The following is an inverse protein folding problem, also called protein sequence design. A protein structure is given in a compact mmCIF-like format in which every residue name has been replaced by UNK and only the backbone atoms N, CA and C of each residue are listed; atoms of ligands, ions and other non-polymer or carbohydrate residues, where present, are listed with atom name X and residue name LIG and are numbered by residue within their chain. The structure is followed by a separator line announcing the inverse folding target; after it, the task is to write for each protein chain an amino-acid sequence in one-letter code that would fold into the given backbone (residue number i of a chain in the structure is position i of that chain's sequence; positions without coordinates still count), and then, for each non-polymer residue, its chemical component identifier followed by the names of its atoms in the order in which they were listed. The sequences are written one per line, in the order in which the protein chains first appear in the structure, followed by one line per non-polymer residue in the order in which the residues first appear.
data_IF_732785845476
#
_entry.id   IF_732785845476
#
_cell.length_a   1.000
_cell.length_b   1.000
_cell.length_c   1.000
_cell.angle_alpha   90.00
_cell.angle_beta   90.00
_cell.angle_gamma   90.00
#
_symmetry.space_group_name_H-M   'P 1'
#
loop_
_entity.id
_entity.type
_entity.pdbx_description
1 polymer ?
#
# COMPACT_ATOMS: atom_id res chain seq x y z
N UNK A 1 11.88 -20.08 0.36
CA UNK A 1 11.05 -20.20 0.97
C UNK A 1 10.29 -19.01 1.30
N UNK A 2 9.89 -18.24 0.70
CA UNK A 2 9.05 -17.40 1.35
C UNK A 2 7.90 -17.56 1.24
N UNK A 3 7.30 -17.79 2.27
CA UNK A 3 5.66 -18.52 2.53
C UNK A 3 5.17 -17.12 3.28
N UNK A 4 4.53 -16.26 2.24
CA UNK A 4 3.52 -14.62 2.63
C UNK A 4 2.39 -15.88 2.44
N UNK A 5 1.50 -15.76 3.51
CA UNK A 5 -0.10 -16.40 4.28
C UNK A 5 -0.41 -15.86 2.58
N UNK A 6 -1.41 -17.34 2.42
CA UNK A 6 -2.55 -17.03 1.84
C UNK A 6 -3.69 -16.39 2.92
N UNK A 7 -3.70 -15.24 3.14
CA UNK A 7 -5.25 -14.78 3.15
C UNK A 7 -6.03 -13.85 1.98
N UNK A 8 -7.33 -14.80 1.61
CA UNK A 8 -8.53 -14.06 0.71
C UNK A 8 -8.68 -12.47 1.23
N UNK A 9 -7.12 -11.94 0.54
CA UNK A 9 -7.65 -10.61 0.28
C UNK A 9 -8.18 -10.65 -0.88
N UNK A 10 -9.43 -10.14 -1.15
CA UNK A 10 -10.17 -9.39 -2.37
C UNK A 10 -9.13 -8.70 -3.13
N UNK A 11 -8.49 -9.53 -4.23
CA UNK A 11 -7.15 -8.67 -5.17
C UNK A 11 -7.52 -7.37 -5.09
N UNK A 12 -7.19 -6.17 -4.32
CA UNK A 12 -7.42 -4.96 -4.98
C UNK A 12 -6.37 -4.59 -4.91
N UNK A 13 -6.07 -3.40 -5.99
CA UNK A 13 -4.76 -2.43 -5.67
C UNK A 13 -4.72 -1.61 -4.77
N UNK A 14 -3.30 -1.48 -4.58
CA UNK A 14 -2.54 -0.65 -3.43
C UNK A 14 -3.29 0.94 -3.86
N UNK A 15 -3.36 1.01 -4.87
CA UNK A 15 -4.03 3.26 -5.07
C UNK A 15 -5.53 2.54 -5.19
N UNK A 16 -6.44 1.47 -5.15
CA UNK A 16 -7.90 1.88 -4.74
C UNK A 16 -7.84 1.39 -3.44
N UNK A 17 -6.63 1.18 -2.51
CA UNK A 17 -6.95 0.47 -0.95
C UNK A 17 -6.17 2.30 -0.35
N UNK A 18 -5.85 3.08 -0.84
CA UNK A 18 -5.25 4.21 -0.45
C UNK A 18 -6.48 5.04 -0.89
N UNK A 19 -7.54 5.10 -2.09
CA UNK A 19 -8.06 5.76 -1.90
C UNK A 19 -10.09 5.65 -0.86
N UNK A 20 -9.58 4.36 -0.28
CA UNK A 20 -10.57 4.08 0.32
C UNK A 20 -10.30 4.54 1.77
N UNK A 21 -8.83 4.08 2.64
CA UNK A 21 -8.68 4.82 3.19
C UNK A 21 -8.87 6.45 3.81
N UNK A 22 -8.58 6.84 2.13
CA UNK A 22 -8.30 8.50 2.25
C UNK A 22 -10.49 9.00 2.31
N UNK A 23 -11.34 7.84 1.63
CA UNK A 23 -12.27 8.19 1.93
C UNK A 23 -13.06 8.03 3.46
N UNK A 24 -12.40 6.97 3.93
CA UNK A 24 -12.76 6.90 5.72
C UNK A 24 -12.53 7.88 6.28
N UNK A 25 -10.90 8.56 6.22
CA UNK A 25 -10.30 9.18 6.57
C UNK A 25 -11.56 10.80 6.61
N UNK A 26 -11.85 11.35 5.33
CA UNK A 26 -12.56 12.18 5.28
C UNK A 26 -14.09 11.87 6.18
N UNK A 27 -14.64 10.52 6.88
CA UNK A 27 -15.63 10.22 7.20
C UNK A 27 -15.65 9.93 8.41
N UNK A 28 -14.18 9.73 9.28
CA UNK A 28 -14.59 9.46 10.62
C UNK A 28 -14.58 10.03 11.51
N UNK A 29 -15.84 10.19 12.88
CA UNK A 29 -15.70 10.80 13.17
C UNK A 29 -14.78 10.96 14.82
N UNK A 30 -14.56 9.49 14.71
CA UNK A 30 -14.09 9.69 16.08
C UNK A 30 -12.46 9.59 16.13
N UNK A 31 -11.46 10.22 16.86
CA UNK A 31 -10.11 10.93 17.31
C UNK A 31 -9.60 9.16 16.64
N UNK A 32 -10.04 8.20 17.62
CA UNK A 32 -9.08 7.04 17.78
C UNK A 32 -8.90 6.05 16.13
N UNK A 33 -10.24 6.00 15.54
CA UNK A 33 -10.65 5.60 14.21
C UNK A 33 -10.49 6.43 13.09
N UNK A 34 -9.94 7.57 13.50
CA UNK A 34 -9.04 8.80 12.50
C UNK A 34 -7.43 8.12 12.63
N UNK A 35 -7.24 8.18 13.92
CA UNK A 35 -5.79 7.94 13.92
C UNK A 35 -5.09 6.62 13.48
N UNK A 36 -6.55 5.41 13.63
CA UNK A 36 -6.08 4.06 12.94
C UNK A 36 -6.12 4.19 11.84
N UNK A 37 -6.60 4.86 10.83
CA UNK A 37 -7.10 5.30 9.11
C UNK A 37 -5.92 5.82 9.05
N UNK A 38 -5.60 6.89 9.35
CA UNK A 38 -4.18 7.38 9.22
C UNK A 38 -2.90 6.92 9.32
N UNK A 39 -2.67 5.82 10.53
CA UNK A 39 -1.67 4.87 10.35
C UNK A 39 -1.67 3.97 8.95
N UNK A 40 -2.95 3.28 8.71
CA UNK A 40 -2.96 2.29 7.66
C UNK A 40 -2.58 2.99 6.29
N UNK A 41 -3.43 4.12 6.14
CA UNK A 41 -2.53 5.12 4.84
C UNK A 41 -1.34 5.49 4.71
N UNK A 42 -0.59 5.87 5.94
CA UNK A 42 1.21 5.81 5.68
C UNK A 42 1.49 4.30 5.84
N UNK A 43 0.99 3.12 6.30
CA UNK A 43 1.59 2.68 5.74
C UNK A 43 1.77 2.06 3.88
N UNK A 44 -0.24 2.35 3.66
CA UNK A 44 -0.25 1.39 2.02
C UNK A 44 0.71 2.65 1.21
N UNK A 45 0.85 3.94 1.43
CA UNK A 45 1.91 5.18 0.70
C UNK A 45 3.17 4.27 0.81
N UNK A 46 3.69 4.20 1.64
CA UNK A 46 5.35 3.31 2.01
C UNK A 46 5.05 2.42 1.04
N UNK A 47 4.45 1.80 0.91
CA UNK A 47 4.39 0.01 0.33
C UNK A 47 4.10 0.22 -1.24
N UNK A 48 3.55 1.62 -1.53
CA UNK A 48 3.51 2.15 -3.01
C UNK A 48 4.59 2.54 -3.01
N UNK A 49 5.34 2.79 -2.67
CA UNK A 49 6.40 3.51 -3.20
C UNK A 49 7.94 2.79 -3.24
N UNK A 50 7.72 1.88 -2.49
CA UNK A 50 8.44 0.61 -2.37
C UNK A 50 8.59 -0.18 -3.56
N UNK A 51 7.21 -0.38 -4.33
CA UNK A 51 6.48 -1.03 -5.36
C UNK A 51 7.47 -0.14 -6.99
N UNK A 52 6.90 1.40 -6.59
CA UNK A 52 8.07 1.90 -7.71
C UNK A 52 9.00 1.91 -8.13
N UNK A 53 9.53 1.95 -6.58
CA UNK A 53 11.18 1.86 -6.60
C UNK A 53 11.85 0.62 -7.04
N UNK A 54 10.93 -0.29 -6.67
CA UNK A 54 11.35 -1.94 -7.43
C UNK A 54 11.35 -2.07 -8.75
N UNK A 55 10.04 -1.10 -9.48
CA UNK A 55 9.78 -1.26 -10.57
C UNK A 55 11.10 -0.23 -11.33
N UNK A 56 11.41 0.67 -10.67
CA UNK A 56 12.65 1.61 -11.83
C UNK A 56 13.77 0.69 -11.38
N UNK A 57 13.78 -0.16 -10.43
CA UNK A 57 15.25 -0.86 -10.25
C UNK A 57 15.35 -1.79 -11.21
N UNK A 58 14.12 -2.37 -11.73
CA UNK A 58 14.46 -3.58 -12.85
C UNK A 58 13.91 -2.77 -14.12
N UNK A 59 13.53 -1.25 -14.51
CA UNK A 59 13.88 -0.89 -15.65
C UNK A 59 14.81 -0.35 -16.10
N UNK A 60 15.78 -0.16 -15.38
CA UNK A 60 16.92 0.70 -15.04
C UNK A 60 18.00 -0.36 -15.27
N UNK A 61 18.20 -1.79 -14.92
CA UNK A 61 19.05 -2.84 -14.80
C UNK A 61 19.51 -2.85 -15.97
N UNK A 62 20.98 -3.00 -16.28
CA UNK A 62 21.73 -2.61 -17.58
C UNK A 62 21.51 -4.59 -17.49
N UNK A 63 21.61 -4.98 -19.15
CA UNK A 63 21.63 -6.56 -19.14
C UNK A 63 22.65 -7.19 -19.22
N UNK A 64 23.25 -7.72 -18.38
CA UNK A 64 24.84 -8.48 -18.18
C UNK A 64 25.41 -8.87 -19.70
N UNK A 65 26.57 -8.19 -19.80
CA UNK A 65 27.25 -7.89 -20.62
C UNK A 65 27.96 -9.57 -21.10
#
# INVERSE_FOLDING_TARGET
MSSFTNVKETNMSIDQHIEELRAELRNAVYRDERRETEAALELALAEREAIWVEQEELMNAEPPL
#
